data_IF_714666716164
#
_entry.id   IF_714666716164
#
_cell.length_a   1.000
_cell.length_b   1.000
_cell.length_c   1.000
_cell.angle_alpha   90.00
_cell.angle_beta   90.00
_cell.angle_gamma   90.00
#
_symmetry.space_group_name_H-M   'P 1'
#
loop_
_entity.id
_entity.type
_entity.pdbx_description
1 polymer ?
#
# COMPACT_ATOMS: atom_id res chain seq x y z
N UNK A 1 -4.92 -11.69 -3.55
CA UNK A 1 -4.25 -10.25 -2.84
C UNK A 1 -3.45 -10.91 -1.23
N UNK A 2 -2.53 -9.95 -0.89
CA UNK A 2 -1.45 -10.16 -0.30
C UNK A 2 -1.29 -9.45 0.80
N UNK A 3 -1.80 -8.83 1.84
CA UNK A 3 -1.43 -8.12 3.16
C UNK A 3 -0.07 -8.55 3.38
N UNK A 4 0.81 -7.29 3.60
CA UNK A 4 2.67 -7.65 3.85
C UNK A 4 3.14 -6.73 4.18
N UNK A 5 3.39 -6.35 5.78
CA UNK A 5 3.82 -5.12 6.20
C UNK A 5 5.51 -5.20 6.33
N UNK A 6 5.82 -6.28 5.68
CA UNK A 6 7.27 -6.35 5.05
C UNK A 6 7.37 -5.18 3.60
N UNK A 7 6.55 -5.24 3.23
CA UNK A 7 6.83 -4.51 1.68
C UNK A 7 6.14 -2.73 2.02
N UNK A 8 7.30 -2.14 1.16
CA UNK A 8 7.35 -1.02 1.57
C UNK A 8 6.93 -0.16 0.42
N UNK A 9 5.49 -0.58 -0.13
CA UNK A 9 5.18 0.02 -0.96
C UNK A 9 4.22 -0.95 -1.29
N UNK A 10 2.96 -0.18 -2.31
CA UNK A 10 2.02 -1.24 -2.66
C UNK A 10 2.35 -2.19 -3.77
N UNK A 11 2.16 -3.13 -4.72
CA UNK A 11 2.44 -4.01 -5.98
C UNK A 11 1.53 -4.33 -6.53
N UNK A 12 1.26 -4.27 -7.66
CA UNK A 12 0.47 -5.17 -8.56
C UNK A 12 1.20 -5.98 -10.22
N UNK A 13 0.10 -7.26 -9.87
CA UNK A 13 1.07 -8.12 -10.70
C UNK A 13 0.91 -7.67 -12.37
N UNK A 14 2.64 -7.79 -12.48
CA UNK A 14 2.39 -7.53 -14.16
C UNK A 14 1.33 -7.96 -15.25
N UNK A 15 1.38 -9.21 -15.09
CA UNK A 15 0.52 -10.35 -15.22
C UNK A 15 -1.15 -9.95 -15.71
N UNK A 16 -1.58 -9.74 -13.94
CA UNK A 16 -2.39 -9.14 -14.22
C UNK A 16 -2.88 -7.75 -15.02
N UNK A 17 -2.28 -6.85 -14.82
CA UNK A 17 -2.21 -5.64 -15.79
C UNK A 17 -2.09 -6.01 -16.96
N UNK A 18 -1.58 -6.82 -17.60
CA UNK A 18 -1.57 -7.50 -18.81
C UNK A 18 -2.91 -7.78 -19.08
N UNK A 19 -2.95 -9.10 -18.80
CA UNK A 19 -4.26 -9.44 -18.82
C UNK A 19 -5.63 -8.43 -18.92
N UNK A 20 -5.47 -7.99 -17.97
CA UNK A 20 -6.90 -6.48 -17.46
C UNK A 20 -7.00 -5.54 -19.28
N UNK A 21 -5.46 -5.52 -19.96
CA UNK A 21 -5.38 -4.16 -20.46
C UNK A 21 -5.23 -2.72 -19.78
N UNK A 22 -4.93 -2.73 -18.74
CA UNK A 22 -5.11 -1.77 -17.71
C UNK A 22 -4.19 -0.78 -18.61
N UNK A 23 -3.99 0.63 -18.36
CA UNK A 23 -3.22 1.68 -18.76
C UNK A 23 -2.74 1.91 -17.42
N UNK A 24 -1.08 1.82 -17.65
CA UNK A 24 -0.05 2.20 -16.87
C UNK A 24 1.04 3.57 -17.24
N UNK A 25 1.50 4.01 -16.24
CA UNK A 25 2.40 4.79 -16.45
C UNK A 25 3.87 4.56 -16.31
N UNK A 26 4.91 4.30 -17.50
CA UNK A 26 6.30 4.15 -17.45
C UNK A 26 7.36 5.13 -17.67
N UNK A 27 7.93 5.33 -16.49
CA UNK A 27 9.09 6.49 -16.32
C UNK A 27 10.39 6.08 -16.73
N UNK A 28 10.89 5.71 -18.41
CA UNK A 28 11.68 4.77 -18.96
C UNK A 28 12.93 5.96 -18.45
N UNK A 29 13.25 6.54 -17.53
CA UNK A 29 14.64 7.53 -17.21
C UNK A 29 14.70 6.81 -15.93
N UNK A 30 13.70 5.92 -14.95
CA UNK A 30 14.11 5.53 -13.58
C UNK A 30 13.48 4.47 -13.83
N UNK A 31 15.06 3.97 -12.79
CA UNK A 31 14.65 2.45 -12.39
C UNK A 31 14.43 2.34 -10.92
N UNK A 32 14.04 1.39 -10.56
CA UNK A 32 13.63 0.85 -9.11
C UNK A 32 14.75 -0.36 -8.99
N UNK A 33 14.96 -0.22 -7.46
CA UNK A 33 15.66 -1.24 -6.81
C UNK A 33 15.03 -1.86 -5.96
N UNK A 34 14.27 -3.10 -5.87
CA UNK A 34 13.88 -4.05 -5.22
C UNK A 34 14.09 -5.02 -4.33
N UNK A 35 13.90 -5.20 -3.31
CA UNK A 35 14.71 -5.96 -2.20
C UNK A 35 13.72 -7.18 -2.10
N UNK A 36 14.00 -8.47 -2.35
CA UNK A 36 12.96 -9.59 -2.73
C UNK A 36 12.88 -9.87 -1.05
N UNK A 37 12.04 -10.98 -0.72
CA UNK A 37 12.01 -11.98 0.46
C UNK A 37 13.18 -12.86 0.73
N UNK A 38 13.97 -12.99 -0.30
CA UNK A 38 14.88 -13.78 -0.53
C UNK A 38 16.43 -13.03 -0.60
N UNK A 39 16.33 -12.33 -0.13
CA UNK A 39 17.29 -10.81 -0.05
C UNK A 39 17.94 -10.67 -1.62
N UNK A 40 17.43 -11.48 -2.66
CA UNK A 40 17.51 -10.86 -3.87
C UNK A 40 17.15 -9.44 -4.07
N UNK A 41 18.46 -8.88 -4.97
CA UNK A 41 17.62 -7.10 -5.69
C UNK A 41 17.97 -7.01 -6.49
N UNK A 42 16.48 -6.72 -7.17
CA UNK A 42 16.37 -6.74 -9.00
C UNK A 42 16.17 -4.97 -9.24
N UNK A 43 16.52 -4.87 -10.00
CA UNK A 43 16.45 -3.27 -10.79
C UNK A 43 15.65 -3.45 -12.04
N UNK A 44 14.31 -2.60 -12.13
CA UNK A 44 13.69 -2.48 -13.43
C UNK A 44 13.19 -1.17 -13.19
N UNK A 45 12.32 -1.23 -14.66
CA UNK A 45 12.02 0.46 -14.81
C UNK A 45 10.77 0.57 -13.93
N UNK A 46 10.80 1.93 -13.49
CA UNK A 46 9.36 2.17 -12.67
C UNK A 46 8.15 2.83 -13.48
N UNK A 47 7.28 1.78 -13.90
CA UNK A 47 6.28 1.61 -14.00
C UNK A 47 4.82 1.44 -12.97
N UNK A 48 3.83 2.27 -13.16
CA UNK A 48 2.99 2.37 -12.12
C UNK A 48 1.45 2.38 -12.68
N UNK A 49 0.40 2.43 -11.24
CA UNK A 49 -0.71 2.17 -11.79
C UNK A 49 -1.84 2.64 -10.56
N UNK A 50 -2.52 3.37 -10.87
CA UNK A 50 -3.64 4.56 -10.13
C UNK A 50 -4.78 2.99 -9.67
N UNK A 51 -4.69 2.97 -8.79
CA UNK A 51 -5.72 1.87 -8.58
C UNK A 51 -7.04 2.52 -7.27
N UNK A 52 -7.86 2.27 -6.98
CA UNK A 52 -9.33 2.34 -6.22
C UNK A 52 -9.34 0.94 -5.98
N UNK A 53 -8.89 0.38 -4.42
CA UNK A 53 -9.13 -1.00 -4.01
C UNK A 53 -10.32 -0.83 -3.37
N UNK A 54 -11.34 -2.26 -3.33
CA UNK A 54 -12.01 -2.17 -2.47
C UNK A 54 -11.97 -3.60 -1.76
N UNK A 55 -11.77 -3.58 -0.67
CA UNK A 55 -10.94 -4.47 0.91
C UNK A 55 -12.29 -5.02 1.39
N UNK A 56 -12.66 -6.42 1.21
CA UNK A 56 -13.73 -6.73 2.33
C UNK A 56 -13.53 -6.57 3.66
N UNK A 57 -14.36 -5.86 4.51
CA UNK A 57 -14.23 -5.73 6.04
C UNK A 57 -13.66 -4.00 6.11
N UNK A 58 -13.16 -3.59 4.61
CA UNK A 58 -13.03 -1.59 5.03
C UNK A 58 -13.58 -1.08 4.37
N UNK A 59 -14.19 -0.07 4.93
CA UNK A 59 -15.78 0.72 4.02
C UNK A 59 -15.79 1.74 3.04
N UNK A 60 -14.20 1.98 3.30
CA UNK A 60 -13.72 3.01 2.06
C UNK A 60 -12.93 2.54 1.32
N UNK A 61 -12.59 2.77 0.09
CA UNK A 61 -12.21 1.95 -1.21
C UNK A 61 -10.38 2.62 -0.50
N UNK A 62 -9.67 2.08 -0.81
CA UNK A 62 -7.90 2.23 -0.70
C UNK A 62 -7.90 3.10 -2.23
N UNK A 63 -7.42 3.93 -1.59
CA UNK A 63 -6.85 5.02 -3.07
C UNK A 63 -5.19 5.17 -2.94
N UNK A 64 -4.23 4.77 -4.22
CA UNK A 64 -3.24 4.45 -4.09
C UNK A 64 -2.68 4.54 -5.62
N UNK A 65 -1.08 4.57 -5.74
CA UNK A 65 -0.35 4.28 -6.82
C UNK A 65 0.09 3.15 -6.54
N UNK A 66 -0.07 1.81 -7.19
CA UNK A 66 0.59 0.87 -7.27
C UNK A 66 2.05 0.45 -8.18
N UNK A 67 2.72 0.32 -8.08
CA UNK A 67 4.37 -0.41 -8.71
C UNK A 67 3.91 -1.33 -9.37
N UNK A 68 3.86 -1.81 -10.64
CA UNK A 68 3.55 -2.83 -11.84
C UNK A 68 4.55 -3.71 -11.33
N UNK A 69 4.75 -4.91 -11.01
CA UNK A 69 6.08 -5.86 -10.53
C UNK A 69 5.50 -7.31 -11.01
N UNK A 70 6.42 -7.56 -11.46
CA UNK A 70 6.64 -9.70 -11.45
C UNK A 70 6.33 -9.94 -10.30
N UNK A 71 5.23 -9.60 -8.97
CA UNK A 71 4.92 -10.44 -8.18
C UNK A 71 4.76 -11.92 -8.17
N UNK A 72 4.58 -13.14 -6.97
CA UNK A 72 4.24 -14.58 -7.73
C UNK A 72 2.79 -14.48 -7.96
N UNK A 73 2.56 -15.43 -8.78
CA UNK A 73 0.84 -15.51 -9.60
C UNK A 73 -0.09 -15.82 -8.87
N UNK A 74 0.14 -16.44 -7.75
CA UNK A 74 -1.40 -16.49 -6.48
C UNK A 74 -1.72 -15.21 -6.40
N UNK A 75 -1.35 -14.21 -6.12
CA UNK A 75 -1.70 -13.02 -6.08
C UNK A 75 -1.64 -11.42 -7.07
N UNK A 76 -2.74 -11.12 -7.09
CA UNK A 76 -2.85 -10.02 -7.99
C UNK A 76 -2.57 -9.02 -7.66
N UNK A 77 -2.13 -8.61 -6.05
CA UNK A 77 -1.76 -7.39 -5.97
C UNK A 77 -1.16 -7.70 -4.14
N UNK A 78 0.01 -6.80 -3.95
CA UNK A 78 0.28 -6.79 -2.52
C UNK A 78 0.31 -5.38 -1.90
N UNK A 79 -0.10 -5.78 -0.89
CA UNK A 79 -0.99 -3.91 0.04
C UNK A 79 0.10 -3.77 1.01
N UNK A 80 1.07 -3.40 0.66
CA UNK A 80 2.19 -2.43 2.04
C UNK A 80 2.22 -2.01 3.07
N UNK A 81 3.09 -1.44 3.87
CA UNK A 81 3.18 -0.58 5.04
C UNK A 81 2.51 0.46 4.07
N UNK A 82 1.83 1.25 3.26
CA UNK A 82 1.50 2.40 2.95
C UNK A 82 -0.40 2.13 3.25
N UNK A 83 -0.94 0.85 3.06
CA UNK A 83 -2.38 0.24 3.33
C UNK A 83 -2.58 0.49 4.68
N UNK A 84 -1.39 0.11 5.18
CA UNK A 84 -1.75 0.02 7.39
C UNK A 84 -1.51 1.36 7.60
N UNK A 85 -0.41 2.02 7.14
CA UNK A 85 -0.82 3.46 7.66
C UNK A 85 -1.85 4.54 7.73
N UNK A 86 -2.32 4.16 6.22
CA UNK A 86 -3.61 4.77 5.62
C UNK A 86 -5.17 4.19 5.93
N UNK A 87 -5.39 3.17 6.05
CA UNK A 87 -6.48 2.44 6.41
C UNK A 87 -6.61 1.70 7.33
N UNK A 88 -5.23 1.44 8.49
CA UNK A 88 -4.83 0.94 10.10
C UNK A 88 -6.00 -0.34 9.85
N UNK A 89 -6.41 -0.98 9.29
CA UNK A 89 -7.15 -2.10 9.66
C UNK A 89 -7.15 -2.74 10.97
N UNK A 90 -7.88 -3.45 11.23
CA UNK A 90 -7.64 -3.95 12.35
C UNK A 90 -7.80 -5.55 12.31
N UNK A 91 -6.46 -6.25 12.63
CA UNK A 91 -6.50 -7.76 11.83
C UNK A 91 -6.71 -8.58 12.94
N UNK A 92 -8.05 -9.26 12.73
CA UNK A 92 -8.11 -10.01 13.69
C UNK A 92 -7.78 -11.66 12.79
N UNK A 93 -6.21 -12.28 13.54
CA UNK A 93 -5.26 -13.18 13.40
C UNK A 93 -6.18 -14.41 13.44
N UNK A 94 -6.82 -14.92 13.84
CA UNK A 94 -7.26 -16.05 14.73
C UNK A 94 -8.51 -16.40 13.43
N UNK A 95 -9.85 -15.44 13.14
CA UNK A 95 -10.50 -15.41 12.54
C UNK A 95 -9.91 -15.24 11.01
N UNK A 96 -8.84 -14.75 10.16
CA UNK A 96 -8.21 -14.34 9.29
C UNK A 96 -9.27 -13.65 8.68
N UNK A 97 -9.72 -12.63 9.34
CA UNK A 97 -10.49 -11.24 8.76
C UNK A 97 -9.35 -9.97 9.50
N UNK A 98 -10.07 -8.76 8.24
CA UNK A 98 -9.94 -7.24 8.55
C UNK A 98 -10.80 -6.75 8.67
N UNK A 99 -10.52 -5.25 9.27
CA UNK A 99 -12.16 -4.84 9.82
C UNK A 99 -11.58 -3.10 10.37
N UNK A 100 -11.91 -2.42 9.21
CA UNK A 100 -11.79 -0.98 8.97
C UNK A 100 -11.97 -0.57 10.77
N UNK A 101 -11.00 0.74 10.95
CA UNK A 101 -11.00 1.40 11.75
C UNK A 101 -12.59 1.97 12.14
N UNK A 102 -12.49 1.05 13.09
CA UNK A 102 -13.98 2.01 13.58
C UNK A 102 -14.28 3.21 14.25
N UNK A 103 -14.51 4.48 13.56
CA UNK A 103 -14.32 5.61 13.56
C UNK A 103 -15.47 5.69 14.75
N UNK A 104 -15.12 5.54 16.29
CA UNK A 104 -15.68 6.08 17.20
C UNK A 104 -17.08 7.19 17.11
N UNK A 105 -18.01 7.53 17.69
CA UNK A 105 -19.06 8.70 17.14
C UNK A 105 -18.03 9.77 17.08
N UNK A 106 -18.52 10.22 16.26
CA UNK A 106 -17.58 11.79 15.46
C UNK A 106 -17.96 12.83 16.53
N UNK A 107 -17.18 13.43 17.51
CA UNK A 107 -17.47 14.19 18.14
C UNK A 107 -17.12 15.63 17.24
N UNK A 108 -18.19 16.00 16.70
CA UNK A 108 -18.25 17.29 15.74
C UNK A 108 -17.25 18.39 17.17
N UNK A 109 -16.30 18.52 17.01
CA UNK A 109 -15.86 19.58 17.53
C UNK A 109 -15.27 20.39 17.16
N UNK A 110 -15.63 21.46 16.14
CA UNK A 110 -14.63 22.73 16.01
C UNK A 110 -14.10 22.93 16.51
N UNK A 111 -12.76 23.47 16.19
CA UNK A 111 -12.14 25.00 16.33
C UNK A 111 -10.77 24.85 15.55
N UNK A 112 -10.06 25.76 14.73
CA UNK A 112 -8.95 26.66 14.34
C UNK A 112 -7.96 26.39 14.92
N UNK A 113 -6.80 26.62 14.77
CA UNK A 113 -5.79 27.10 15.01
C UNK A 113 -5.47 26.35 16.64
N UNK A 114 -3.95 25.37 16.25
CA UNK A 114 -2.29 26.21 15.87
C UNK A 114 -1.20 25.44 15.27
N UNK A 115 -0.13 25.25 14.74
CA UNK A 115 0.70 24.92 14.49
C UNK A 115 1.65 25.05 15.43
N UNK A 116 2.27 24.08 15.41
CA UNK A 116 3.99 24.45 16.40
C UNK A 116 4.91 23.51 15.33
N UNK A 117 6.03 24.05 14.74
CA UNK A 117 7.29 23.74 14.34
C UNK A 117 8.11 22.93 15.52
N UNK A 118 8.88 22.05 14.18
CA UNK A 118 10.10 21.50 15.85
C UNK A 118 10.35 20.03 14.71
N UNK A 119 11.06 19.74 14.41
CA UNK A 119 11.94 18.27 14.18
C UNK A 119 12.27 17.64 15.43
N UNK A 120 12.14 16.44 15.72
CA UNK A 120 13.46 15.64 15.89
C UNK A 120 13.17 14.19 15.35
N UNK A 121 13.94 13.67 14.83
CA UNK A 121 14.28 12.07 14.62
C UNK A 121 15.22 11.68 15.82
N UNK A 122 14.86 10.21 15.84
CA UNK A 122 15.63 9.46 16.49
C UNK A 122 15.61 7.85 16.56
N UNK A 123 16.42 7.69 15.67
CA UNK A 123 16.78 6.40 14.95
C UNK A 123 17.30 5.77 16.14
N UNK A 124 16.95 4.65 16.82
CA UNK A 124 17.74 3.62 17.67
C UNK A 124 18.71 2.74 17.40
N UNK A 125 19.84 2.59 17.19
CA UNK A 125 20.65 1.11 16.84
C UNK A 125 20.27 0.10 16.90
#
# INVERSE_FOLDING_TARGET
MLLDCGATTTYVSKRWVETHQLQTTKFGEKNILVKLGDNQIIETELEVLPLDIVVSGIHEAYKCVAVVFSIHDEFDCILGIPFFEDMQPQIDWRSRRIEGKKLGPRLFAGNEQARPTGRSMKADR
#
